data_IF_480526866271
#
_entry.id   IF_480526866271
#
_cell.length_a   1.000
_cell.length_b   1.000
_cell.length_c   1.000
_cell.angle_alpha   90.00
_cell.angle_beta   90.00
_cell.angle_gamma   90.00
#
_symmetry.space_group_name_H-M   'P 1'
#
loop_
_entity.id
_entity.type
_entity.pdbx_description
1 polymer ?
#
# COMPACT_ATOMS: atom_id res chain seq x y z
N UNK A 1 26.58 -18.77 15.69
CA UNK A 1 27.07 -19.39 13.83
C UNK A 1 25.68 -18.13 13.10
N UNK A 2 25.84 -16.64 13.72
CA UNK A 2 24.43 -16.28 12.96
C UNK A 2 25.20 -15.04 12.28
N UNK A 3 26.89 -14.64 12.73
CA UNK A 3 26.97 -13.59 11.65
C UNK A 3 27.09 -13.23 10.52
N UNK A 4 27.60 -15.01 9.66
CA UNK A 4 27.42 -15.15 8.03
C UNK A 4 26.29 -14.97 7.40
N UNK A 5 24.96 -15.06 8.24
CA UNK A 5 23.73 -14.68 7.61
C UNK A 5 23.41 -13.36 7.44
N UNK A 6 23.48 -12.74 8.67
CA UNK A 6 23.43 -11.38 8.62
C UNK A 6 24.44 -10.35 7.74
N UNK A 7 25.79 -10.92 7.53
CA UNK A 7 26.62 -10.16 6.77
C UNK A 7 26.19 -10.46 5.09
N UNK A 8 25.48 -11.37 4.58
CA UNK A 8 25.37 -11.97 3.53
C UNK A 8 23.68 -10.96 3.23
N UNK A 9 23.19 -11.07 4.43
CA UNK A 9 21.80 -10.13 4.27
C UNK A 9 21.91 -8.92 3.73
N UNK A 10 23.20 -8.22 4.49
CA UNK A 10 24.06 -6.63 4.25
C UNK A 10 24.55 -6.63 2.66
N UNK A 11 24.96 -7.74 2.33
CA UNK A 11 26.07 -7.83 1.32
C UNK A 11 24.60 -7.93 -0.20
N UNK A 12 23.71 -8.54 0.47
CA UNK A 12 22.08 -8.78 -0.94
C UNK A 12 21.68 -7.24 -0.87
N UNK A 13 21.67 -6.75 -0.33
CA UNK A 13 21.16 -4.90 0.13
C UNK A 13 22.41 -4.10 0.07
N UNK A 14 23.26 -4.32 0.07
CA UNK A 14 24.36 -3.24 -0.84
C UNK A 14 24.41 -3.63 -2.57
N UNK A 15 24.31 -5.00 -2.88
CA UNK A 15 24.56 -5.19 -4.12
C UNK A 15 22.69 -4.87 -4.82
N UNK A 16 21.86 -5.06 -4.05
CA UNK A 16 20.59 -4.29 -4.79
C UNK A 16 20.59 -2.62 -4.72
N UNK A 17 21.11 -2.04 -3.58
CA UNK A 17 21.14 -0.70 -3.98
C UNK A 17 21.79 0.00 -4.86
N UNK A 18 23.33 -0.96 -5.42
CA UNK A 18 24.37 -0.81 -6.13
C UNK A 18 23.27 -0.76 -7.73
N UNK A 19 22.35 -1.80 -7.73
CA UNK A 19 22.01 -2.44 -8.99
C UNK A 19 20.52 -1.83 -9.15
N UNK A 20 20.01 -0.69 -8.79
CA UNK A 20 18.93 -0.20 -9.08
C UNK A 20 18.99 0.83 -10.29
N UNK A 21 18.49 0.94 -11.42
CA UNK A 21 18.73 1.65 -13.06
C UNK A 21 18.77 3.15 -12.33
N UNK A 22 19.55 3.87 -12.53
CA UNK A 22 19.20 5.44 -12.83
C UNK A 22 18.39 5.88 -13.42
N UNK A 23 16.92 5.31 -13.59
CA UNK A 23 15.85 6.31 -14.43
C UNK A 23 15.67 7.13 -13.61
N UNK A 24 15.60 8.51 -14.82
CA UNK A 24 15.47 9.75 -14.93
C UNK A 24 16.19 10.15 -13.53
N UNK A 25 17.35 10.80 -13.51
CA UNK A 25 18.19 11.82 -12.17
C UNK A 25 17.04 13.23 -13.00
N UNK A 26 16.46 13.26 -11.49
CA UNK A 26 16.06 14.69 -11.26
C UNK A 26 16.94 15.72 -11.48
N UNK A 27 18.15 15.48 -10.79
CA UNK A 27 19.28 16.36 -11.97
C UNK A 27 19.56 16.61 -13.38
N UNK A 28 18.88 15.65 -14.28
CA UNK A 28 19.14 15.81 -15.70
C UNK A 28 18.04 16.17 -16.10
N UNK A 29 16.48 16.37 -15.63
CA UNK A 29 15.33 17.54 -16.27
C UNK A 29 15.61 18.96 -15.27
N UNK A 30 16.66 18.76 -14.28
CA UNK A 30 16.64 20.77 -13.77
C UNK A 30 17.62 20.98 -14.82
N UNK A 31 18.86 20.57 -15.09
CA UNK A 31 19.80 20.83 -16.04
C UNK A 31 19.43 20.65 -17.57
N UNK A 32 18.54 19.73 -18.34
CA UNK A 32 17.67 20.10 -19.09
C UNK A 32 17.50 21.21 -19.36
N UNK A 33 16.63 21.50 -18.34
CA UNK A 33 15.40 22.92 -18.29
C UNK A 33 16.94 24.09 -18.01
N UNK A 34 18.27 23.62 -17.55
CA UNK A 34 18.39 25.03 -17.36
C UNK A 34 19.72 24.76 -18.57
N UNK A 35 19.56 23.50 -19.65
CA UNK A 35 20.35 24.09 -20.69
C UNK A 35 19.49 24.42 -22.35
N UNK A 36 18.16 24.32 -21.46
CA UNK A 36 17.04 24.74 -22.67
C UNK A 36 17.02 26.36 -22.22
N UNK A 37 17.44 26.77 -20.85
CA UNK A 37 17.61 28.21 -20.60
C UNK A 37 18.59 29.07 -21.23
N UNK A 38 19.34 28.23 -21.68
CA UNK A 38 20.52 28.97 -22.57
C UNK A 38 20.70 29.01 -24.14
N UNK A 39 19.70 28.29 -24.77
CA UNK A 39 19.44 28.46 -25.96
C UNK A 39 18.54 28.83 -26.75
N UNK A 40 17.63 30.00 -26.35
CA UNK A 40 16.06 30.55 -26.13
C UNK A 40 16.61 31.79 -27.25
N UNK A 41 17.82 31.90 -28.33
CA UNK A 41 17.59 32.47 -29.46
C UNK A 41 17.94 31.60 -30.87
N UNK A 42 16.82 31.95 -31.44
CA UNK A 42 16.41 31.65 -33.20
C UNK A 42 16.25 30.22 -32.97
N UNK A 43 14.63 29.92 -33.51
CA UNK A 43 14.07 30.04 -35.03
C UNK A 43 13.08 29.39 -34.78
N UNK A 44 11.50 29.85 -35.57
CA UNK A 44 10.44 29.76 -35.39
C UNK A 44 9.92 28.73 -37.01
N UNK A 45 9.87 27.93 -36.98
CA UNK A 45 8.18 27.13 -38.00
C UNK A 45 8.00 26.07 -37.71
N UNK A 46 6.87 25.18 -38.36
CA UNK A 46 5.45 25.70 -37.96
C UNK A 46 4.41 24.72 -37.24
N UNK A 47 3.27 24.79 -36.78
CA UNK A 47 2.52 24.54 -36.21
C UNK A 47 2.27 22.62 -37.05
N UNK A 48 1.86 21.92 -36.15
CA UNK A 48 1.07 20.54 -35.95
C UNK A 48 0.02 20.97 -34.68
N UNK A 49 -1.29 21.06 -34.86
CA UNK A 49 -2.26 21.15 -34.39
C UNK A 49 -2.82 19.57 -33.48
N UNK A 50 -2.25 19.40 -31.84
CA UNK A 50 -3.05 18.58 -31.17
C UNK A 50 -4.13 19.68 -30.06
N UNK A 51 -5.56 19.27 -30.12
CA UNK A 51 -6.17 20.05 -29.33
C UNK A 51 -6.30 19.70 -27.75
N UNK A 52 -6.06 20.56 -26.45
CA UNK A 52 -6.72 20.20 -25.14
C UNK A 52 -6.39 18.56 -24.71
N UNK A 53 -5.02 18.88 -24.10
CA UNK A 53 -4.53 18.04 -23.02
C UNK A 53 -3.20 18.78 -21.80
N UNK A 54 -2.56 19.98 -22.83
CA UNK A 54 -1.51 20.16 -21.76
C UNK A 54 -1.76 21.87 -21.11
N UNK A 55 -2.72 22.54 -21.34
CA UNK A 55 -2.97 23.71 -20.91
C UNK A 55 -3.55 24.02 -19.17
N UNK A 56 -3.21 22.87 -19.01
CA UNK A 56 -3.17 23.45 -16.90
C UNK A 56 -1.88 23.17 -16.02
N UNK A 57 -1.73 22.03 -16.24
CA UNK A 57 -0.33 21.35 -15.82
C UNK A 57 0.89 22.52 -16.08
N UNK A 58 0.90 23.53 -17.10
CA UNK A 58 2.05 24.44 -17.54
C UNK A 58 1.88 25.63 -16.69
N UNK A 59 0.83 26.18 -16.25
CA UNK A 59 0.64 27.27 -15.82
C UNK A 59 0.28 27.72 -14.50
N UNK A 60 0.37 26.66 -13.63
CA UNK A 60 0.54 26.80 -12.10
C UNK A 60 1.83 26.47 -11.37
N UNK A 61 2.84 25.22 -12.42
CA UNK A 61 4.29 25.16 -12.17
C UNK A 61 5.33 26.67 -12.65
N UNK A 62 4.61 27.74 -13.47
CA UNK A 62 5.29 28.80 -13.68
C UNK A 62 4.78 30.05 -12.83
N UNK A 63 3.88 29.68 -12.20
CA UNK A 63 3.09 30.51 -10.66
C UNK A 63 4.12 30.71 -9.75
N UNK A 64 4.62 29.74 -9.09
CA UNK A 64 5.32 29.23 -8.31
C UNK A 64 6.51 29.58 -8.30
N UNK A 65 7.05 29.56 -9.62
CA UNK A 65 8.55 29.90 -9.69
C UNK A 65 9.27 31.17 -9.88
N UNK A 66 7.86 32.00 -10.60
CA UNK A 66 8.17 33.48 -10.37
C UNK A 66 7.57 34.33 -8.88
N UNK A 67 7.03 33.87 -8.36
CA UNK A 67 7.32 34.49 -6.95
C UNK A 67 8.21 35.03 -6.48
N UNK A 68 8.91 33.35 -6.38
CA UNK A 68 10.07 33.44 -5.87
C UNK A 68 11.90 34.31 -6.32
N UNK A 69 11.43 34.68 -7.51
CA UNK A 69 12.16 35.93 -8.47
C UNK A 69 11.96 37.09 -8.02
N UNK A 70 10.57 37.64 -7.36
CA UNK A 70 10.25 38.78 -7.15
C UNK A 70 10.37 39.41 -5.63
N UNK A 71 10.89 38.65 -4.66
CA UNK A 71 11.31 38.35 -3.50
C UNK A 71 12.80 38.35 -2.70
N UNK A 72 13.27 37.80 -3.90
CA UNK A 72 15.20 37.70 -3.90
C UNK A 72 15.36 39.22 -4.85
N UNK A 73 14.96 40.09 -5.09
CA UNK A 73 15.85 41.44 -5.35
C UNK A 73 16.28 42.25 -4.48
N UNK A 74 17.44 42.14 -4.13
CA UNK A 74 18.05 43.67 -3.16
C UNK A 74 19.61 43.44 -3.00
N UNK A 75 20.21 43.29 -3.71
CA UNK A 75 22.16 43.85 -3.61
C UNK A 75 22.21 44.84 -4.09
N UNK A 76 22.53 45.41 -3.22
CA UNK A 76 23.65 46.47 -3.33
C UNK A 76 24.48 47.32 -1.59
N UNK A 77 26.24 46.74 -1.89
CA UNK A 77 26.88 48.21 -1.68
C UNK A 77 28.08 47.61 -2.49
N UNK A 78 28.69 48.15 -3.66
CA UNK A 78 29.45 49.55 -2.74
C UNK A 78 31.46 48.93 -2.33
N UNK A 79 31.74 49.49 -3.12
CA UNK A 79 32.97 49.32 -3.24
C UNK A 79 34.04 50.35 -1.55
N UNK A 80 35.16 49.18 -1.24
CA UNK A 80 36.02 49.47 -0.10
C UNK A 80 36.77 48.12 -0.05
N UNK A 81 38.07 48.77 -0.29
CA UNK A 81 39.46 47.87 -0.19
C UNK A 81 40.27 47.50 1.70
N UNK A 82 40.15 46.35 1.58
CA UNK A 82 41.20 46.08 2.97
C UNK A 82 41.07 44.68 3.40
N UNK A 83 42.53 44.29 3.75
CA UNK A 83 43.03 43.31 4.29
C UNK A 83 42.29 42.12 5.15
N UNK A 84 42.22 41.32 5.23
CA UNK A 84 42.75 40.40 6.46
C UNK A 84 42.72 38.96 5.48
N UNK A 85 43.91 37.75 5.05
CA UNK A 85 43.79 36.55 4.81
C UNK A 85 43.11 36.00 6.02
N UNK A 86 42.14 35.16 6.34
CA UNK A 86 42.67 33.96 7.60
C UNK A 86 40.69 33.87 7.79
N UNK A 87 39.65 33.49 6.56
CA UNK A 87 38.74 32.91 6.77
C UNK A 87 38.16 32.73 5.24
N UNK A 88 38.39 31.80 4.79
CA UNK A 88 38.08 31.08 3.10
C UNK A 88 38.07 29.91 3.45
N UNK A 89 37.49 28.87 3.89
CA UNK A 89 36.95 27.67 3.91
C UNK A 89 35.68 27.49 4.14
N UNK A 90 34.70 28.22 4.96
CA UNK A 90 33.71 27.37 5.42
C UNK A 90 32.30 28.66 4.67
N UNK A 91 32.36 29.34 3.63
CA UNK A 91 31.43 30.33 2.89
C UNK A 91 30.54 28.92 1.95
N UNK A 92 31.31 28.45 1.16
CA UNK A 92 30.89 27.29 0.24
C UNK A 92 30.12 26.40 1.08
N UNK A 93 30.68 25.71 2.54
CA UNK A 93 30.34 24.55 2.82
C UNK A 93 28.74 24.54 3.45
N UNK A 94 28.26 25.99 3.74
CA UNK A 94 26.92 26.36 4.48
C UNK A 94 25.69 26.32 3.62
N UNK A 95 26.55 27.13 1.89
CA UNK A 95 26.01 27.53 1.33
C UNK A 95 25.17 25.88 0.10
N UNK A 96 26.30 24.93 -0.20
CA UNK A 96 26.00 23.87 -0.44
C UNK A 96 24.69 22.88 0.69
N UNK A 97 25.18 22.78 2.04
CA UNK A 97 24.00 22.20 2.74
C UNK A 97 22.51 23.37 2.53
N UNK A 98 22.63 24.71 2.62
CA UNK A 98 21.67 25.63 2.30
C UNK A 98 20.80 24.35 0.98
N UNK A 99 21.36 24.11 0.23
CA UNK A 99 20.83 24.48 -1.12
C UNK A 99 20.06 23.28 -1.14
N UNK A 100 20.91 21.82 -0.97
CA UNK A 100 20.15 20.85 -0.76
C UNK A 100 18.97 20.57 -0.18
N UNK A 101 19.00 21.36 1.28
CA UNK A 101 17.76 21.35 2.28
C UNK A 101 16.58 22.44 1.75
N UNK A 102 17.09 23.33 0.69
CA UNK A 102 15.88 23.93 -0.11
C UNK A 102 15.60 23.23 -0.88
N UNK A 103 16.29 22.19 -1.85
CA UNK A 103 16.03 21.33 -2.85
C UNK A 103 14.79 20.19 -2.35
N UNK A 104 15.06 20.18 -0.96
CA UNK A 104 14.42 19.26 -0.21
C UNK A 104 12.88 19.35 0.00
N UNK A 105 12.81 20.94 0.26
CA UNK A 105 11.58 21.78 0.63
C UNK A 105 10.94 21.85 -0.83
N UNK A 106 11.33 22.17 -2.15
CA UNK A 106 10.62 22.02 -3.37
C UNK A 106 10.63 21.21 -3.55
N UNK A 107 10.70 19.87 -3.23
CA UNK A 107 10.36 17.98 -3.47
C UNK A 107 9.55 17.67 -2.38
N UNK A 108 9.13 17.96 -1.28
CA UNK A 108 8.28 17.87 -0.75
C UNK A 108 6.94 18.76 -1.15
N UNK A 109 6.73 19.90 -1.65
CA UNK A 109 5.75 20.41 -1.93
C UNK A 109 5.16 20.55 -3.33
N UNK A 110 6.06 19.88 -4.34
CA UNK A 110 5.67 19.06 -5.66
C UNK A 110 5.25 18.06 -5.29
N UNK A 111 5.67 16.89 -4.55
CA UNK A 111 5.21 15.08 -4.58
C UNK A 111 4.09 15.72 -3.58
N UNK A 112 4.30 16.23 -2.35
CA UNK A 112 2.60 16.57 -1.77
C UNK A 112 1.83 16.96 -2.60
N UNK A 113 1.67 18.18 -4.12
CA UNK A 113 0.91 18.49 -4.63
C UNK A 113 0.57 17.10 -5.98
N UNK A 114 1.03 16.91 -5.70
CA UNK A 114 0.90 15.29 -7.09
C UNK A 114 -0.03 14.61 -6.39
N UNK A 115 0.34 14.03 -5.14
CA UNK A 115 -0.06 12.83 -3.63
C UNK A 115 -1.67 13.47 -4.24
N UNK A 116 -1.70 14.96 -3.41
CA UNK A 116 -3.16 15.58 -3.19
C UNK A 116 -3.92 15.21 -5.15
N UNK A 117 -3.26 15.11 -5.33
CA UNK A 117 -4.02 15.73 -6.95
C UNK A 117 -4.47 14.09 -7.18
N UNK A 118 -3.39 13.06 -7.46
CA UNK A 118 -3.76 11.47 -7.41
C UNK A 118 -4.91 10.93 -6.65
N UNK A 119 -4.89 11.45 -5.42
CA UNK A 119 -5.86 10.98 -4.09
C UNK A 119 -7.09 11.63 -4.14
N UNK A 120 -7.27 12.69 -5.01
CA UNK A 120 -8.38 13.38 -5.57
C UNK A 120 -8.58 14.47 -3.94
N UNK A 121 -7.68 14.69 -3.57
CA UNK A 121 -8.03 15.64 -1.88
C UNK A 121 -7.46 16.91 -1.92
N UNK A 122 -8.15 17.51 -1.15
CA UNK A 122 -7.63 18.83 -1.07
C UNK A 122 -6.71 18.98 0.00
N UNK A 123 -6.12 20.40 0.30
CA UNK A 123 -5.08 19.99 1.62
C UNK A 123 -5.46 19.85 3.03
N UNK A 124 -6.99 20.33 3.48
CA UNK A 124 -7.71 19.85 4.50
C UNK A 124 -7.94 18.86 4.65
N UNK A 125 -8.00 18.19 3.23
CA UNK A 125 -7.87 16.71 3.93
C UNK A 125 -6.77 15.61 4.03
N UNK A 126 -6.55 16.29 2.60
CA UNK A 126 -4.92 15.34 2.75
C UNK A 126 -3.59 15.55 3.82
N UNK A 127 -3.81 16.52 4.64
CA UNK A 127 -3.76 17.16 6.07
C UNK A 127 -3.92 15.86 6.91
N UNK A 128 -4.62 15.31 7.12
CA UNK A 128 -4.87 13.94 7.91
C UNK A 128 -4.78 12.79 7.62
N UNK A 129 -3.87 12.81 6.74
CA UNK A 129 -3.34 11.54 5.89
C UNK A 129 -2.12 10.84 6.70
N UNK A 130 -1.96 10.08 6.75
CA UNK A 130 -0.49 9.41 7.43
C UNK A 130 0.47 9.70 6.09
N UNK A 131 0.71 9.97 5.25
CA UNK A 131 1.03 10.59 3.80
C UNK A 131 2.32 11.86 4.13
N UNK A 132 1.12 12.54 4.76
CA UNK A 132 1.43 13.79 4.80
C UNK A 132 2.47 14.15 6.27
N UNK A 133 1.77 13.02 6.78
CA UNK A 133 2.22 13.42 8.36
C UNK A 133 3.61 12.59 8.77
N UNK A 134 3.59 12.02 7.88
CA UNK A 134 5.11 11.28 8.08
C UNK A 134 5.99 11.79 6.76
N UNK A 135 5.71 12.38 5.74
CA UNK A 135 6.72 13.04 4.72
C UNK A 135 7.00 14.31 5.70
N UNK A 136 6.20 15.61 6.46
CA UNK A 136 6.09 16.55 6.97
C UNK A 136 7.46 15.96 7.74
N UNK A 137 7.46 14.80 8.63
CA UNK A 137 8.07 14.59 9.61
C UNK A 137 9.22 14.35 9.23
N UNK A 138 9.70 14.02 7.73
CA UNK A 138 10.71 13.85 7.27
C UNK A 138 11.70 15.34 6.96
N UNK A 139 10.73 16.06 6.71
CA UNK A 139 11.21 17.28 6.20
C UNK A 139 11.91 18.36 7.51
N UNK A 140 10.93 17.95 8.82
CA UNK A 140 11.47 18.48 9.91
C UNK A 140 12.68 17.70 10.26
N UNK A 141 12.94 16.75 10.17
CA UNK A 141 14.10 15.89 10.32
C UNK A 141 15.23 16.48 9.40
N UNK A 142 14.74 16.60 8.25
CA UNK A 142 15.65 17.65 7.37
C UNK A 142 16.33 18.47 7.65
N UNK A 143 15.50 19.72 7.95
CA UNK A 143 15.55 20.70 8.96
C UNK A 143 16.39 20.79 9.98
N UNK A 144 15.95 19.71 10.93
CA UNK A 144 17.18 19.46 11.99
C UNK A 144 18.81 19.47 11.77
N UNK A 145 19.03 18.76 10.45
CA UNK A 145 20.56 18.63 10.14
C UNK A 145 21.52 19.60 10.32
N UNK A 146 20.91 20.67 10.13
CA UNK A 146 22.28 22.16 10.47
C UNK A 146 22.65 21.93 12.09
N UNK A 147 21.66 21.73 12.76
CA UNK A 147 21.62 21.56 14.52
C UNK A 147 23.01 20.71 14.45
N UNK A 148 22.77 19.41 13.93
CA UNK A 148 23.75 18.25 14.41
C UNK A 148 25.38 18.49 14.25
N UNK A 149 25.87 17.76 15.43
CA UNK A 149 27.30 18.25 14.84
C UNK A 149 28.13 16.69 14.53
N UNK A 150 27.66 16.94 12.94
CA UNK A 150 28.04 15.79 12.02
C UNK A 150 29.12 16.38 10.95
N UNK A 151 29.92 16.38 10.05
CA UNK A 151 31.06 16.30 9.19
C UNK A 151 29.88 16.76 8.11
N UNK A 152 30.52 17.73 7.18
CA UNK A 152 29.00 18.57 6.10
C UNK A 152 28.97 16.86 5.58
N UNK A 153 29.96 16.13 4.77
CA UNK A 153 29.60 15.13 4.09
C UNK A 153 28.81 14.20 4.09
N UNK A 154 28.41 13.90 5.50
CA UNK A 154 27.24 13.31 6.64
C UNK A 154 25.81 13.96 6.71
N UNK A 155 26.58 15.19 6.76
CA UNK A 155 25.02 15.97 6.95
C UNK A 155 24.06 16.06 5.21
N UNK A 156 25.08 16.09 4.35
CA UNK A 156 24.21 15.96 2.76
C UNK A 156 23.98 14.22 2.75
N UNK A 157 24.42 13.48 3.27
CA UNK A 157 24.15 12.26 2.95
C UNK A 157 22.90 12.37 3.74
N UNK A 158 22.32 12.28 5.06
CA UNK A 158 21.83 12.42 5.70
C UNK A 158 20.43 13.63 5.07
N UNK A 159 20.70 14.82 4.62
CA UNK A 159 19.71 15.36 3.31
C UNK A 159 19.16 14.15 2.68
N UNK A 160 20.05 13.68 1.72
CA UNK A 160 19.70 12.92 0.37
C UNK A 160 18.65 11.92 0.72
N UNK A 161 18.99 10.79 2.08
CA UNK A 161 17.82 10.08 2.51
C UNK A 161 16.79 10.92 3.37
N UNK A 162 16.84 12.10 3.64
CA UNK A 162 15.78 12.74 4.12
C UNK A 162 14.49 13.20 2.41
N UNK A 163 15.29 13.43 1.68
CA UNK A 163 14.12 13.50 0.33
C UNK A 163 13.91 12.18 -0.23
N UNK A 164 14.67 10.93 -0.11
CA UNK A 164 14.17 9.42 -0.11
C UNK A 164 12.71 9.06 0.07
N UNK A 165 13.04 9.82 1.61
CA UNK A 165 11.96 9.15 2.71
C UNK A 165 11.10 9.86 2.33
N UNK A 166 10.66 11.01 1.87
CA UNK A 166 10.08 12.37 1.48
C UNK A 166 9.08 11.63 0.23
N UNK A 167 9.90 11.22 -0.60
CA UNK A 167 9.35 10.57 -2.03
C UNK A 167 8.98 8.88 -1.28
N UNK A 168 8.95 8.54 -0.63
CA UNK A 168 8.38 6.91 0.08
C UNK A 168 6.71 7.61 0.19
N UNK A 169 7.28 8.19 1.60
CA UNK A 169 6.08 8.63 1.96
C UNK A 169 4.81 8.78 1.29
N UNK A 170 4.95 10.29 0.41
CA UNK A 170 3.91 10.59 -0.97
C UNK A 170 3.69 10.11 -2.15
N UNK A 171 4.28 8.45 -2.06
CA UNK A 171 3.90 7.32 -2.74
C UNK A 171 2.52 6.92 -2.77
N UNK A 172 1.64 7.35 -3.73
CA UNK A 172 0.53 7.05 -3.44
C UNK A 172 -0.20 5.44 -4.19
N UNK A 173 -0.97 4.85 -3.94
CA UNK A 173 -1.01 3.56 -3.93
C UNK A 173 -1.30 3.37 -5.79
N UNK A 174 -1.79 4.06 -6.54
CA UNK A 174 -1.60 4.29 -7.65
C UNK A 174 -0.27 4.32 -8.75
N UNK A 175 0.63 5.62 -7.75
CA UNK A 175 1.70 5.34 -8.08
C UNK A 175 2.59 4.51 -7.56
N UNK A 176 2.23 3.22 -6.72
CA UNK A 176 2.90 1.94 -6.09
C UNK A 176 2.41 0.87 -7.35
N UNK A 177 1.17 0.76 -7.56
CA UNK A 177 0.64 -0.28 -9.12
C UNK A 177 1.81 0.14 -10.42
N UNK A 178 1.53 1.51 -11.10
CA UNK A 178 1.76 1.73 -12.38
C UNK A 178 3.62 1.43 -11.91
N UNK A 179 3.93 1.96 -10.82
CA UNK A 179 5.61 1.47 -10.73
C UNK A 179 6.01 -0.20 -10.80
N UNK A 180 5.37 -1.17 -10.66
CA UNK A 180 5.34 -2.27 -10.88
C UNK A 180 5.67 -2.75 -11.96
N UNK A 181 7.01 -3.52 -11.82
CA UNK A 181 8.00 -4.38 -12.90
C UNK A 181 7.36 -5.65 -13.13
N UNK A 182 7.26 -6.18 -14.20
CA UNK A 182 7.02 -7.63 -14.70
C UNK A 182 7.93 -8.56 -13.57
N UNK A 183 7.30 -9.25 -13.27
CA UNK A 183 7.85 -10.13 -12.36
C UNK A 183 8.91 -10.09 -11.28
N UNK A 184 8.76 -8.91 -10.39
CA UNK A 184 9.26 -8.83 -9.26
C UNK A 184 9.58 -9.78 -8.28
N UNK A 185 10.65 -10.08 -7.70
CA UNK A 185 11.24 -10.97 -6.91
C UNK A 185 10.29 -11.06 -5.77
N UNK A 186 10.10 -12.23 -5.06
CA UNK A 186 8.77 -12.95 -3.78
C UNK A 186 9.35 -11.74 -3.19
N UNK A 187 10.88 -11.27 -2.40
CA UNK A 187 10.85 -10.46 -1.12
C UNK A 187 10.59 -8.94 -1.48
N UNK A 188 10.09 -8.46 -2.82
CA UNK A 188 10.43 -6.93 -3.00
C UNK A 188 8.83 -7.06 -3.31
N UNK A 189 8.18 -7.88 -3.83
CA UNK A 189 6.64 -8.37 -3.52
C UNK A 189 5.74 -8.20 -2.16
N UNK A 190 6.62 -8.86 -1.46
CA UNK A 190 6.47 -9.00 0.06
C UNK A 190 6.15 -7.23 1.13
N UNK A 191 7.54 -6.55 0.42
CA UNK A 191 7.70 -5.15 0.60
C UNK A 191 6.53 -4.52 0.23
N UNK A 192 6.64 -4.31 -1.03
CA UNK A 192 5.53 -3.72 -1.88
C UNK A 192 4.40 -4.13 -1.46
N UNK A 193 3.91 -4.79 -1.14
CA UNK A 193 2.14 -5.72 -0.86
C UNK A 193 2.15 -5.31 0.92
N UNK A 194 3.30 -4.87 1.38
CA UNK A 194 2.67 -4.43 3.10
C UNK A 194 2.60 -2.77 2.93
N UNK A 195 3.41 -2.33 1.97
CA UNK A 195 3.52 -0.68 1.97
C UNK A 195 2.35 -0.25 1.31
N UNK A 196 2.14 -1.13 0.30
CA UNK A 196 0.78 -1.17 -0.37
C UNK A 196 -0.69 -0.77 0.36
N UNK A 197 -0.78 -2.10 1.51
CA UNK A 197 -1.85 -2.43 2.64
C UNK A 197 -2.12 -1.54 3.17
N UNK A 198 -0.78 -0.95 4.06
CA UNK A 198 -0.35 0.27 4.97
C UNK A 198 -1.45 1.22 4.68
N UNK A 199 -0.86 1.96 2.92
CA UNK A 199 -1.55 2.77 2.48
C UNK A 199 -2.90 2.55 2.40
N UNK A 200 -3.51 1.71 1.90
CA UNK A 200 -5.06 1.65 1.17
C UNK A 200 -5.55 1.46 3.01
N UNK A 201 -4.61 1.00 4.30
CA UNK A 201 -5.56 0.63 5.35
C UNK A 201 -5.82 2.48 5.70
N UNK A 202 -4.65 3.55 5.67
CA UNK A 202 -5.03 4.52 6.07
C UNK A 202 -6.06 5.56 5.24
N UNK A 203 -5.87 5.04 3.90
CA UNK A 203 -6.75 6.17 3.17
C UNK A 203 -7.99 5.88 3.14
N UNK A 204 -8.67 4.19 3.04
CA UNK A 204 -10.05 4.02 2.75
C UNK A 204 -10.95 4.90 3.80
N UNK A 205 -10.91 4.70 4.92
CA UNK A 205 -11.58 5.08 6.09
C UNK A 205 -12.20 7.13 5.34
N UNK A 206 -10.94 7.41 5.15
CA UNK A 206 -10.63 8.89 4.85
C UNK A 206 -11.70 9.14 4.02
N UNK A 207 -11.63 8.13 2.42
CA UNK A 207 -12.72 8.34 1.80
C UNK A 207 -14.25 8.02 2.08
N UNK A 208 -14.43 7.29 2.81
CA UNK A 208 -15.53 7.23 3.38
C UNK A 208 -16.34 8.07 4.08
N UNK A 209 -15.05 8.77 4.95
CA UNK A 209 -15.96 10.24 5.59
C UNK A 209 -16.04 11.12 4.84
N UNK A 210 -15.33 11.33 3.91
CA UNK A 210 -15.77 12.25 2.46
C UNK A 210 -16.42 12.04 1.95
N UNK A 211 -16.60 10.31 1.27
CA UNK A 211 -18.15 10.49 0.08
C UNK A 211 -19.58 10.41 1.23
N UNK A 212 -19.41 10.28 2.52
CA UNK A 212 -20.60 11.04 3.29
C UNK A 212 -20.74 12.29 3.46
N UNK A 213 -20.19 13.51 3.21
CA UNK A 213 -20.37 14.44 3.20
C UNK A 213 -20.78 15.22 1.52
N UNK A 214 -20.94 13.90 0.92
CA UNK A 214 -21.70 14.11 -0.64
C UNK A 214 -22.62 13.52 -0.71
N UNK A 215 -23.39 12.75 0.54
CA UNK A 215 -24.44 11.58 0.35
C UNK A 215 -25.32 12.38 -1.21
N UNK A 216 -25.69 13.56 -0.81
CA UNK A 216 -26.90 14.04 -2.02
C UNK A 216 -26.21 13.51 -3.88
N UNK A 217 -25.19 14.18 -3.66
CA UNK A 217 -24.62 13.51 -5.02
C UNK A 217 -24.42 12.13 -5.33
N UNK A 218 -24.39 11.12 -4.22
CA UNK A 218 -23.94 9.55 -4.71
C UNK A 218 -25.50 8.42 -4.82
N UNK A 219 -26.41 9.61 -3.52
CA UNK A 219 -27.70 8.43 -3.13
C UNK A 219 -28.53 8.13 -4.51
N UNK A 220 -28.55 9.15 -5.42
CA UNK A 220 -29.33 9.03 -7.14
C UNK A 220 -28.67 7.89 -7.88
N UNK A 221 -27.53 6.87 -7.58
CA UNK A 221 -26.51 5.88 -8.01
C UNK A 221 -27.56 4.63 -7.52
N UNK A 222 -27.77 4.77 -6.32
CA UNK A 222 -28.22 3.24 -5.76
C UNK A 222 -29.09 2.97 -6.29
N UNK A 223 -28.52 1.27 -7.00
CA UNK A 223 -30.19 1.03 -8.27
C UNK A 223 -29.93 -0.79 -7.52
N UNK A 224 -31.20 -1.47 -6.76
CA UNK A 224 -31.30 -2.48 -6.46
C UNK A 224 -30.38 -3.00 -5.16
N UNK A 225 -30.26 -1.87 -4.11
CA UNK A 225 -29.39 -1.88 -2.72
C UNK A 225 -27.95 -2.11 -3.42
N UNK A 226 -27.63 -1.43 -4.69
CA UNK A 226 -26.14 -1.33 -4.85
C UNK A 226 -25.89 0.04 -5.84
N UNK A 227 -24.08 0.29 -5.24
CA UNK A 227 -23.57 1.53 -5.64
C UNK A 227 -23.99 1.55 -7.46
N UNK A 228 -24.21 1.83 -8.67
CA UNK A 228 -24.22 2.01 -9.85
C UNK A 228 -23.04 3.18 -10.71
N UNK A 229 -22.11 2.37 -10.54
CA UNK A 229 -20.62 2.74 -10.56
C UNK A 229 -20.54 3.38 -12.10
N UNK A 230 -21.38 3.40 -13.09
CA UNK A 230 -21.56 3.78 -14.03
C UNK A 230 -22.34 5.05 -14.62
N UNK A 231 -23.05 4.90 -13.48
CA UNK A 231 -24.11 6.11 -13.52
C UNK A 231 -23.26 7.09 -12.65
N UNK A 232 -22.56 6.55 -11.64
CA UNK A 232 -21.77 7.64 -10.97
C UNK A 232 -21.17 8.68 -11.38
N UNK A 233 -19.99 7.67 -12.10
CA UNK A 233 -18.96 8.36 -12.80
C UNK A 233 -19.52 8.82 -14.47
N UNK A 234 -20.78 9.04 -14.66
CA UNK A 234 -20.98 9.96 -15.82
C UNK A 234 -21.05 11.49 -15.75
N UNK A 235 -20.51 11.95 -16.99
CA UNK A 235 -20.55 13.73 -16.73
C UNK A 235 -22.00 14.01 -15.72
N UNK A 236 -21.68 14.50 -14.59
CA UNK A 236 -23.03 15.00 -13.94
C UNK A 236 -22.16 16.81 -13.39
N UNK A 237 -23.30 17.47 -13.19
CA UNK A 237 -22.77 18.91 -12.25
C UNK A 237 -22.63 18.85 -11.26
N UNK A 238 -21.71 17.62 -10.51
CA UNK A 238 -21.01 17.67 -9.44
C UNK A 238 -20.39 18.42 -8.57
N UNK A 239 -19.88 18.94 -7.34
CA UNK A 239 -18.87 19.55 -7.08
C UNK A 239 -17.76 19.00 -7.95
N UNK A 240 -17.21 19.99 -7.70
CA UNK A 240 -15.24 19.55 -8.07
C UNK A 240 -15.16 19.07 -7.79
N UNK A 241 -14.52 19.46 -5.95
CA UNK A 241 -14.19 18.55 -5.03
C UNK A 241 -14.15 17.07 -5.24
N UNK A 242 -15.93 16.61 -5.09
CA UNK A 242 -16.20 15.32 -5.40
C UNK A 242 -16.13 15.02 -6.58
N UNK A 243 -15.90 14.99 -7.48
CA UNK A 243 -15.20 14.87 -9.04
C UNK A 243 -14.23 14.23 -9.21
N UNK A 244 -12.79 15.16 -8.54
CA UNK A 244 -11.82 15.04 -8.15
C UNK A 244 -12.00 13.76 -7.14
N UNK A 245 -12.50 13.46 -5.87
CA UNK A 245 -12.76 12.18 -5.53
C UNK A 245 -12.66 10.78 -5.92
N UNK A 246 -13.78 11.56 -7.21
CA UNK A 246 -13.86 9.94 -7.82
C UNK A 246 -12.63 9.37 -8.52
N UNK A 247 -12.15 10.46 -9.46
CA UNK A 247 -10.82 9.95 -10.24
C UNK A 247 -10.09 9.54 -8.98
N UNK A 248 -10.03 10.13 -7.79
CA UNK A 248 -8.82 9.45 -7.13
C UNK A 248 -9.46 8.14 -6.35
N UNK A 249 -10.41 7.53 -6.30
CA UNK A 249 -10.83 6.38 -5.71
C UNK A 249 -10.97 5.69 -7.19
N UNK A 250 -11.08 5.83 -7.86
CA UNK A 250 -10.61 5.01 -9.08
C UNK A 250 -9.04 4.56 -9.74
N UNK A 251 -8.06 5.66 -9.24
CA UNK A 251 -6.88 5.40 -10.05
C UNK A 251 -6.33 4.67 -8.81
N UNK A 252 -6.85 5.02 -7.51
CA UNK A 252 -5.81 4.07 -6.46
C UNK A 252 -6.30 2.98 -6.05
N UNK A 253 -7.52 2.63 -6.90
CA UNK A 253 -7.58 0.82 -6.57
C UNK A 253 -8.96 0.78 -5.43
N UNK A 254 -9.55 2.12 -4.96
CA UNK A 254 -10.84 1.85 -4.75
C UNK A 254 -12.00 1.29 -5.02
N UNK A 255 -12.48 0.89 -4.43
CA UNK A 255 -13.90 0.23 -4.47
C UNK A 255 -15.09 0.65 -3.58
N UNK A 256 -16.29 1.38 -3.93
CA UNK A 256 -17.29 1.23 -3.72
C UNK A 256 -18.37 0.26 -3.37
N UNK A 257 -18.87 0.26 -2.14
CA UNK A 257 -20.23 -0.79 -1.78
C UNK A 257 -20.97 0.00 -1.46
N UNK A 258 -21.95 -0.62 -1.25
CA UNK A 258 -23.70 0.48 -0.36
C UNK A 258 -24.05 -0.29 0.47
N UNK A 259 -23.87 0.11 1.91
CA UNK A 259 -24.02 -0.33 3.01
C UNK A 259 -25.46 0.05 3.10
N UNK A 260 -26.72 -1.06 3.14
CA UNK A 260 -28.35 -0.57 3.68
C UNK A 260 -28.50 -0.29 5.03
N UNK A 261 -27.87 -1.24 5.96
CA UNK A 261 -28.23 -0.88 7.58
C UNK A 261 -27.99 0.75 7.43
N UNK A 262 -26.52 0.86 7.34
CA UNK A 262 -25.78 2.17 7.89
C UNK A 262 -25.99 3.50 7.10
N UNK A 263 -27.04 2.77 6.09
CA UNK A 263 -27.01 3.58 4.70
C UNK A 263 -25.64 4.99 4.29
N UNK A 264 -24.58 4.28 3.91
CA UNK A 264 -23.66 5.16 4.04
C UNK A 264 -22.43 4.25 2.75
N UNK A 265 -21.91 4.79 1.73
CA UNK A 265 -20.95 4.14 1.01
C UNK A 265 -19.77 3.35 1.67
N UNK A 266 -19.55 2.48 1.83
CA UNK A 266 -18.20 1.47 2.54
C UNK A 266 -17.28 1.46 1.17
N UNK A 267 -15.96 1.30 1.48
CA UNK A 267 -14.39 1.23 0.51
C UNK A 267 -13.76 0.21 1.07
N UNK A 268 -13.16 -0.32 0.22
CA UNK A 268 -12.40 -1.43 -0.09
C UNK A 268 -11.30 -1.47 -1.44
N UNK A 269 -10.34 -2.73 -1.01
CA UNK A 269 -9.69 -2.25 -2.54
C UNK A 269 -10.21 -3.30 -3.38
N UNK A 270 -10.12 -1.95 -4.50
CA UNK A 270 -10.80 -2.90 -5.75
C UNK A 270 -9.86 -3.85 -6.51
N UNK A 271 -9.94 -5.18 -5.95
CA UNK A 271 -8.66 -6.00 -6.09
C UNK A 271 -8.66 -6.12 -7.96
N UNK A 272 -10.32 -6.14 -8.54
CA UNK A 272 -10.21 -6.20 -10.21
C UNK A 272 -9.46 -5.42 -10.99
N UNK A 273 -9.60 -4.41 -10.74
CA UNK A 273 -8.91 -3.24 -11.12
C UNK A 273 -7.19 -3.22 -10.80
N UNK A 274 -6.72 -3.23 -9.62
CA UNK A 274 -5.91 -3.90 -9.07
C UNK A 274 -4.71 -5.33 -10.08
N UNK A 275 -5.31 -6.48 -10.30
CA UNK A 275 -4.83 -7.49 -11.23
C UNK A 275 -4.96 -6.98 -12.47
N UNK A 276 -5.97 -6.01 -13.08
CA UNK A 276 -6.00 -5.70 -14.16
C UNK A 276 -4.80 -4.84 -14.77
N UNK A 277 -4.18 -3.55 -13.73
CA UNK A 277 -3.31 -2.86 -14.10
C UNK A 277 -1.93 -3.62 -13.57
N UNK A 278 -1.89 -4.63 -12.88
CA UNK A 278 -0.55 -5.23 -12.44
C UNK A 278 -0.28 -6.18 -13.37
N UNK A 279 -1.17 -6.75 -14.00
CA UNK A 279 -0.90 -8.51 -14.26
C UNK A 279 -0.32 -9.02 -13.94
N UNK A 280 0.68 -9.39 -14.70
CA UNK A 280 1.26 -10.84 -13.92
C UNK A 280 2.79 -10.14 -13.16
N UNK A 281 2.40 -8.65 -12.72
CA UNK A 281 3.83 -8.22 -12.28
C UNK A 281 4.27 -8.20 -11.17
N UNK A 282 2.50 -8.43 -10.10
CA UNK A 282 2.94 -9.13 -8.38
C UNK A 282 2.19 -10.47 -8.96
N UNK A 283 3.13 -11.42 -8.13
CA UNK A 283 2.71 -12.70 -7.87
C UNK A 283 1.70 -13.35 -7.07
N UNK A 284 0.82 -13.83 -7.85
CA UNK A 284 -0.86 -14.46 -7.29
C UNK A 284 -1.00 -14.56 -5.85
N UNK A 285 0.02 -14.99 -5.44
CA UNK A 285 -0.10 -15.63 -3.46
C UNK A 285 0.05 -14.08 -2.67
N UNK A 286 0.74 -13.24 -3.60
CA UNK A 286 0.49 -12.04 -2.74
C UNK A 286 -1.01 -10.84 -2.82
N UNK A 287 -1.61 -11.22 -4.29
CA UNK A 287 -2.97 -10.50 -4.35
C UNK A 287 -3.73 -11.87 -3.60
N UNK A 288 -3.70 -12.99 -3.29
CA UNK A 288 -4.54 -13.65 -2.48
C UNK A 288 -4.11 -13.49 -0.96
N UNK A 289 -3.42 -13.18 -0.60
CA UNK A 289 -3.02 -12.79 1.02
C UNK A 289 -3.73 -11.03 1.16
N UNK A 290 -3.74 -10.23 0.11
CA UNK A 290 -4.48 -9.29 0.46
C UNK A 290 -5.93 -9.91 0.45
N UNK A 291 -6.33 -9.99 0.03
CA UNK A 291 -7.84 -10.70 -0.65
C UNK A 291 -8.17 -11.47 1.00
N UNK A 292 -7.19 -12.06 1.34
CA UNK A 292 -7.26 -12.80 3.11
C UNK A 292 -7.23 -11.84 4.24
N UNK A 293 -6.88 -10.57 4.31
CA UNK A 293 -7.16 -9.46 5.17
C UNK A 293 -7.92 -9.55 5.66
N UNK A 294 -9.48 -9.79 4.63
CA UNK A 294 -11.04 -9.19 5.83
C UNK A 294 -10.95 -10.77 6.52
N UNK A 295 -10.98 -10.35 7.93
CA UNK A 295 -11.60 -11.48 8.72
C UNK A 295 -12.90 -11.58 8.72
N UNK A 296 -13.02 -13.30 8.94
CA UNK A 296 -14.58 -13.79 9.02
C UNK A 296 -14.90 -13.70 10.32
N UNK A 297 -13.86 -13.76 11.22
CA UNK A 297 -14.33 -14.03 12.96
C UNK A 297 -14.29 -12.76 13.31
N UNK A 298 -15.20 -12.56 14.06
CA UNK A 298 -15.87 -11.39 14.90
C UNK A 298 -16.32 -11.96 16.13
N UNK A 299 -15.63 -11.18 17.32
CA UNK A 299 -15.79 -11.50 18.51
C UNK A 299 -15.91 -13.07 18.82
N UNK A 300 -15.02 -13.75 17.92
CA UNK A 300 -15.26 -15.50 18.72
C UNK A 300 -16.28 -16.11 17.54
N UNK A 301 -17.09 -15.35 16.68
CA UNK A 301 -17.95 -15.87 15.77
C UNK A 301 -17.90 -15.42 14.20
N UNK A 302 -18.21 -16.59 13.50
CA UNK A 302 -18.13 -16.35 12.03
C UNK A 302 -19.16 -15.22 11.70
N UNK A 303 -18.68 -14.31 10.97
CA UNK A 303 -19.28 -13.61 9.90
C UNK A 303 -19.97 -13.75 8.97
N UNK A 304 -19.93 -15.20 8.78
CA UNK A 304 -20.38 -15.73 7.16
C UNK A 304 -20.65 -17.19 7.65
N UNK A 305 -21.16 -18.06 6.73
CA UNK A 305 -21.64 -19.18 6.94
C UNK A 305 -20.33 -20.16 7.01
N UNK A 306 -20.28 -21.53 7.75
CA UNK A 306 -19.83 -22.43 8.49
C UNK A 306 -18.97 -23.19 6.67
N UNK A 307 -19.67 -23.08 6.17
CA UNK A 307 -19.04 -23.59 4.36
C UNK A 307 -18.11 -22.48 4.04
N UNK A 308 -18.32 -21.21 4.12
CA UNK A 308 -17.41 -19.97 3.73
C UNK A 308 -16.42 -19.95 4.41
N UNK A 309 -16.17 -20.43 5.67
CA UNK A 309 -15.23 -20.49 6.76
C UNK A 309 -14.75 -21.81 6.36
N UNK A 310 -14.79 -22.75 5.88
CA UNK A 310 -14.21 -23.88 5.22
C UNK A 310 -13.75 -23.92 4.10
N UNK A 311 -14.37 -22.77 2.81
CA UNK A 311 -13.33 -22.37 1.60
C UNK A 311 -12.00 -21.65 2.04
N UNK A 312 -12.26 -20.99 3.27
CA UNK A 312 -11.19 -19.76 3.54
C UNK A 312 -9.95 -20.69 4.53
N UNK A 313 -10.46 -21.66 4.90
CA UNK A 313 -9.60 -22.30 5.52
C UNK A 313 -8.53 -22.78 4.09
N UNK A 314 -9.18 -23.37 3.45
CA UNK A 314 -8.46 -24.12 1.80
C UNK A 314 -7.81 -23.00 1.35
N UNK A 315 -8.14 -21.35 1.46
CA UNK A 315 -7.57 -20.51 0.74
C UNK A 315 -5.97 -20.27 1.77
N UNK A 316 -6.54 -20.22 2.94
CA UNK A 316 -4.73 -20.39 3.82
C UNK A 316 -4.15 -21.42 4.21
N UNK A 317 -4.66 -22.44 3.77
CA UNK A 317 -3.70 -23.72 3.60
C UNK A 317 -2.84 -23.36 2.20
N UNK A 318 -3.52 -23.21 1.11
CA UNK A 318 -2.39 -22.50 -0.26
C UNK A 318 -1.70 -21.56 0.17
N UNK A 319 -2.40 -20.28 0.56
CA UNK A 319 -0.81 -19.13 1.05
C UNK A 319 0.24 -19.86 2.02
N UNK A 320 -0.15 -20.77 2.91
CA UNK A 320 1.07 -21.62 3.39
C UNK A 320 1.97 -22.04 2.84
N UNK A 321 1.26 -22.74 1.74
CA UNK A 321 2.38 -23.84 0.67
C UNK A 321 2.88 -22.90 0.10
N UNK A 322 2.37 -21.67 -0.68
CA UNK A 322 2.74 -20.66 -1.48
C UNK A 322 3.96 -19.61 -1.25
N UNK A 323 3.84 -19.11 -0.07
CA UNK A 323 4.59 -18.23 0.78
C UNK A 323 6.06 -18.80 0.99
N UNK A 324 6.78 -18.03 0.55
CA UNK A 324 8.25 -18.36 1.21
C UNK A 324 8.59 -18.69 2.73
N UNK A 325 9.52 -19.70 3.12
CA UNK A 325 9.32 -19.86 4.51
C UNK A 325 9.88 -19.15 5.70
N UNK A 326 10.93 -18.18 5.49
CA UNK A 326 10.94 -16.80 5.80
C UNK A 326 10.19 -15.34 5.82
N UNK A 327 9.23 -15.65 4.84
CA UNK A 327 7.83 -14.79 4.74
C UNK A 327 7.49 -14.08 6.16
N UNK A 328 7.25 -12.82 6.98
CA UNK A 328 6.67 -12.20 7.42
C UNK A 328 5.04 -12.60 7.23
N UNK A 329 4.59 -12.50 5.93
CA UNK A 329 3.23 -13.59 6.14
C UNK A 329 2.96 -14.46 6.14
N UNK A 330 3.42 -15.43 5.98
CA UNK A 330 3.67 -16.49 6.15
C UNK A 330 3.47 -17.19 7.77
N UNK A 331 3.81 -16.55 8.84
CA UNK A 331 3.38 -16.27 10.09
C UNK A 331 1.95 -15.56 10.88
N UNK A 332 1.78 -14.55 9.66
CA UNK A 332 0.59 -14.07 9.66
C UNK A 332 -0.62 -15.31 9.34
N UNK A 333 -0.59 -15.19 8.30
CA UNK A 333 -1.48 -16.58 7.66
C UNK A 333 -1.32 -17.67 8.67
N UNK A 334 -0.35 -18.15 9.02
CA UNK A 334 -0.41 -19.32 10.05
C UNK A 334 -1.45 -19.43 11.28
N UNK A 335 -1.20 -17.92 11.86
CA UNK A 335 -1.83 -17.65 12.89
C UNK A 335 -3.33 -17.53 13.24
N UNK A 336 -3.57 -16.80 11.67
CA UNK A 336 -5.21 -16.70 11.15
C UNK A 336 -5.81 -18.03 10.68
N UNK A 337 -4.46 -18.97 10.21
CA UNK A 337 -5.24 -20.21 9.79
C UNK A 337 -5.12 -21.21 11.00
N UNK A 338 -4.50 -21.06 12.49
CA UNK A 338 -4.39 -22.00 13.29
C UNK A 338 -6.07 -21.67 14.07
N UNK A 339 -5.97 -20.48 14.38
CA UNK A 339 -7.15 -19.59 14.94
C UNK A 339 -8.73 -19.94 13.75
N UNK A 340 -8.86 -19.92 12.99
CA UNK A 340 -10.11 -19.84 12.09
C UNK A 340 -10.20 -21.78 12.17
N UNK A 341 -9.31 -22.51 11.86
CA UNK A 341 -9.26 -24.39 12.37
C UNK A 341 -9.80 -24.75 13.61
N UNK A 342 -9.14 -23.64 14.54
CA UNK A 342 -9.55 -23.69 15.93
C UNK A 342 -11.26 -23.71 16.39
N UNK A 343 -11.86 -22.29 15.35
CA UNK A 343 -13.35 -22.29 15.52
C UNK A 343 -14.24 -22.72 14.86
N UNK A 344 -13.49 -23.50 13.23
CA UNK A 344 -13.79 -24.17 12.91
C UNK A 344 -14.80 -25.70 13.39
N UNK A 345 -13.37 -26.32 13.66
CA UNK A 345 -13.49 -27.37 14.42
C UNK A 345 -14.26 -27.35 15.81
N UNK A 346 -13.78 -26.89 16.58
CA UNK A 346 -14.28 -26.80 18.15
C UNK A 346 -15.66 -25.69 18.69
N UNK A 347 -15.43 -24.67 17.69
CA UNK A 347 -16.58 -23.52 17.86
C UNK A 347 -16.02 -22.63 18.82
N UNK A 348 -16.76 -21.45 18.80
CA UNK A 348 -16.75 -20.73 19.74
C UNK A 348 -17.51 -20.51 21.34
N UNK A 349 -17.49 -19.87 22.56
CA UNK A 349 -17.92 -19.50 23.42
C UNK A 349 -19.60 -19.42 22.91
N UNK A 350 -19.76 -18.31 21.76
CA UNK A 350 -20.65 -17.51 21.63
C UNK A 350 -20.97 -18.19 20.40
N UNK A 351 -20.21 -19.33 19.54
CA UNK A 351 -20.68 -20.30 18.18
C UNK A 351 -20.37 -21.33 18.29
N UNK A 352 -21.37 -22.30 19.83
CA UNK A 352 -21.03 -23.52 19.53
C UNK A 352 -21.00 -24.34 18.47
N UNK A 353 -20.54 -25.36 18.15
CA UNK A 353 -20.55 -26.49 17.33
C UNK A 353 -21.70 -27.24 17.24
N UNK A 354 -21.74 -28.05 18.64
CA UNK A 354 -22.79 -29.08 19.44
C UNK A 354 -23.79 -27.71 19.83
N UNK A 355 -25.17 -28.51 19.65
CA UNK A 355 -26.72 -28.02 20.14
C UNK A 355 -26.81 -28.25 21.66
N UNK A 356 -27.50 -27.95 22.28
CA UNK A 356 -28.07 -27.94 24.30
C UNK A 356 -28.24 -29.46 23.96
N UNK A 357 -28.07 -30.03 23.51
CA UNK A 357 -28.93 -31.59 23.43
C UNK A 357 -27.28 -32.37 23.44
N UNK A 358 -26.15 -31.79 23.21
CA UNK A 358 -24.74 -32.42 22.74
C UNK A 358 -24.70 -32.85 21.76
N UNK A 359 -25.67 -33.07 20.64
CA UNK A 359 -25.54 -32.89 19.16
C UNK A 359 -24.77 -32.34 18.15
N UNK A 360 -23.66 -33.07 17.17
CA UNK A 360 -23.20 -31.92 16.24
C UNK A 360 -23.98 -31.36 15.46
N UNK A 361 -24.25 -29.94 15.21
CA UNK A 361 -25.25 -28.80 14.53
C UNK A 361 -25.21 -29.32 12.88
N UNK A 362 -26.54 -29.53 12.54
CA UNK A 362 -26.59 -29.80 11.25
C UNK A 362 -26.03 -28.99 10.07
N UNK A 363 -25.90 -27.68 10.32
CA UNK A 363 -25.10 -26.56 9.02
C UNK A 363 -23.61 -27.16 9.41
N UNK A 364 -23.34 -27.08 10.86
CA UNK A 364 -21.23 -27.68 10.83
C UNK A 364 -21.04 -29.02 10.29
N UNK A 365 -21.65 -30.04 10.68
CA UNK A 365 -21.82 -31.14 9.67
C UNK A 365 -21.94 -31.51 8.28
N UNK A 366 -22.74 -30.74 7.70
CA UNK A 366 -22.95 -29.94 5.97
C UNK A 366 -21.52 -29.52 5.54
N UNK A 367 -21.01 -28.53 6.29
CA UNK A 367 -19.75 -27.97 5.92
C UNK A 367 -18.74 -28.86 5.99
N UNK A 368 -18.75 -29.87 7.03
CA UNK A 368 -17.58 -30.39 7.50
C UNK A 368 -17.40 -31.47 6.24
N UNK A 369 -18.83 -32.51 5.83
CA UNK A 369 -18.31 -33.11 4.96
C UNK A 369 -18.38 -32.30 3.39
N UNK A 370 -18.72 -31.47 3.37
CA UNK A 370 -18.28 -30.56 1.97
C UNK A 370 -17.08 -30.20 1.94
N UNK A 371 -16.37 -29.80 3.13
CA UNK A 371 -14.63 -29.54 3.09
C UNK A 371 -13.74 -31.08 2.71
N UNK A 372 -14.28 -31.45 3.26
CA UNK A 372 -13.59 -33.31 2.85
C UNK A 372 -13.46 -33.84 1.77
N UNK A 373 -15.27 -33.53 1.20
CA UNK A 373 -15.40 -34.33 -0.25
C UNK A 373 -14.92 -33.24 -1.14
N UNK A 374 -14.25 -31.84 -1.17
CA UNK A 374 -14.46 -31.17 -1.99
C UNK A 374 -12.93 -30.82 -2.05
N UNK A 375 -12.36 -31.03 -0.89
CA UNK A 375 -10.74 -30.65 -0.94
C UNK A 375 -9.82 -31.88 -0.02
N UNK A 376 -10.02 -33.09 -0.42
CA UNK A 376 -9.67 -34.33 -0.31
C UNK A 376 -8.13 -34.22 -0.64
N UNK A 377 -7.53 -33.52 -1.08
CA UNK A 377 -5.84 -33.33 -1.85
C UNK A 377 -5.29 -32.33 -0.56
N UNK A 378 -6.58 -32.11 0.15
CA UNK A 378 -5.50 -30.68 0.99
C UNK A 378 -5.47 -31.56 2.22
N UNK A 379 -4.67 -31.13 3.40
CA UNK A 379 -4.31 -31.27 4.41
C UNK A 379 -5.16 -30.70 5.63
N UNK A 380 -6.41 -30.19 5.44
CA UNK A 380 -7.49 -29.72 6.06
C UNK A 380 -8.45 -30.58 5.50
N UNK A 381 -8.46 -30.59 4.10
CA UNK A 381 -9.49 -31.56 4.11
C UNK A 381 -9.58 -33.04 4.40
N UNK A 382 -8.10 -33.67 4.64
CA UNK A 382 -7.62 -34.70 5.03
C UNK A 382 -8.66 -34.92 6.56
N UNK A 383 -7.44 -34.01 7.06
CA UNK A 383 -8.25 -33.54 8.96
C UNK A 383 -9.63 -33.58 9.01
N UNK A 384 -10.24 -32.69 8.22
CA UNK A 384 -11.46 -32.32 8.53
C UNK A 384 -12.84 -33.55 8.58
N UNK A 385 -12.11 -34.50 7.73
CA UNK A 385 -12.34 -35.66 7.37
C UNK A 385 -12.33 -37.11 8.58
N UNK A 386 -11.01 -36.59 8.92
CA UNK A 386 -10.86 -37.65 10.43
C UNK A 386 -12.01 -37.24 11.07
N UNK A 387 -11.96 -35.95 11.59
CA UNK A 387 -12.98 -34.91 12.45
C UNK A 387 -14.19 -35.74 12.43
N UNK A 388 -14.90 -35.70 11.29
CA UNK A 388 -16.43 -36.42 11.00
C UNK A 388 -16.07 -37.70 11.03
N UNK A 389 -15.23 -38.57 10.75
CA UNK A 389 -14.85 -39.98 11.04
C UNK A 389 -15.21 -40.19 12.52
N UNK A 390 -14.70 -39.31 13.39
CA UNK A 390 -14.31 -39.22 14.84
C UNK A 390 -15.80 -38.97 15.46
N UNK A 391 -16.55 -38.03 15.24
CA UNK A 391 -18.30 -37.58 15.40
C UNK A 391 -18.90 -39.18 15.28
N UNK A 392 -19.07 -39.47 13.83
CA UNK A 392 -19.45 -40.75 13.37
C UNK A 392 -19.58 -41.86 14.69
N UNK A 393 -18.69 -42.00 15.21
CA UNK A 393 -18.49 -43.20 16.08
C UNK A 393 -19.69 -43.09 17.12
N UNK A 394 -19.14 -41.79 17.57
CA UNK A 394 -20.69 -41.25 18.62
C UNK A 394 -22.27 -41.38 18.26
N UNK A 395 -22.94 -41.05 17.21
CA UNK A 395 -23.44 -40.85 16.25
C UNK A 395 -23.60 -38.97 16.73
N UNK A 396 -23.02 -38.57 16.24
CA UNK A 396 -22.36 -37.30 16.10
C UNK A 396 -22.03 -36.82 17.84
N UNK A 397 -22.59 -37.42 19.17
CA UNK A 397 -22.41 -36.98 20.16
C UNK A 397 -21.32 -36.39 20.49
N UNK A 398 -21.20 -35.04 21.51
CA UNK A 398 -19.93 -34.30 22.00
C UNK A 398 -19.50 -35.48 22.80
N UNK A 399 -18.08 -35.33 22.43
CA UNK A 399 -17.24 -36.19 23.42
C UNK A 399 -16.92 -35.74 25.05
N UNK A 400 -16.77 -36.15 26.05
CA UNK A 400 -16.53 -35.92 27.18
C UNK A 400 -15.06 -34.83 26.90
N UNK A 401 -14.57 -35.20 25.90
CA UNK A 401 -12.69 -34.18 25.74
C UNK A 401 -12.61 -33.65 24.47
N UNK A 402 -13.68 -32.76 23.88
CA UNK A 402 -13.60 -32.26 22.11
C UNK A 402 -12.19 -31.46 22.27
N UNK A 403 -10.88 -31.74 21.42
CA UNK A 403 -10.53 -30.66 21.46
C UNK A 403 -9.92 -31.24 20.32
N UNK A 404 -9.91 -30.69 19.19
CA UNK A 404 -9.42 -30.62 17.71
C UNK A 404 -7.91 -29.97 17.18
N UNK A 405 -6.85 -30.00 17.14
CA UNK A 405 -5.69 -29.26 16.49
C UNK A 405 -5.85 -29.09 15.17
N UNK A 406 -4.97 -28.02 14.23
CA UNK A 406 -4.81 -27.83 13.00
C UNK A 406 -3.59 -28.76 12.21
N UNK A 407 -3.82 -29.69 11.30
CA UNK A 407 -2.78 -29.68 11.08
C UNK A 407 -1.65 -29.22 10.32
N UNK A 408 -0.44 -29.89 10.14
CA UNK A 408 0.68 -29.15 10.22
C UNK A 408 0.89 -28.84 8.93
N UNK A 409 1.15 -27.37 8.06
CA UNK A 409 1.31 -27.19 7.04
C UNK A 409 2.38 -27.16 6.40
N UNK A 410 3.38 -27.59 5.58
CA UNK A 410 4.66 -27.51 5.29
C UNK A 410 4.70 -26.36 3.83
N UNK A 411 5.50 -25.65 4.06
CA UNK A 411 5.40 -25.13 2.54
C UNK A 411 6.18 -25.97 1.17
N UNK A 412 5.67 -25.52 -0.10
CA UNK A 412 6.20 -26.58 -1.11
C UNK A 412 7.84 -26.16 -1.10
N UNK A 413 8.41 -25.35 -0.82
CA UNK A 413 9.91 -25.30 -1.07
C UNK A 413 10.61 -26.46 -0.02
N UNK A 414 10.02 -26.84 0.85
CA UNK A 414 10.29 -27.77 1.98
C UNK A 414 9.61 -28.87 1.82
N UNK A 415 8.50 -28.97 0.96
CA UNK A 415 7.88 -30.53 0.30
C UNK A 415 9.22 -31.24 -0.58
N UNK A 416 9.15 -29.96 -1.68
CA UNK A 416 10.80 -30.28 -2.80
C UNK A 416 11.89 -30.55 -2.00
N UNK A 417 12.79 -30.57 -0.64
CA UNK A 417 14.06 -30.67 -0.29
C UNK A 417 13.54 -32.51 -0.07
N UNK A 418 11.98 -32.43 0.90
CA UNK A 418 11.95 -33.64 1.40
C UNK A 418 11.81 -35.03 0.42
N UNK A 419 11.37 -34.48 -0.63
CA UNK A 419 11.18 -35.23 -2.53
C UNK A 419 11.82 -35.51 -3.32
N UNK A 420 13.15 -34.69 -3.26
CA UNK A 420 14.37 -34.97 -3.30
C UNK A 420 15.46 -35.80 -2.56
N UNK A 421 15.10 -36.39 -1.66
CA UNK A 421 16.19 -37.28 -0.90
C UNK A 421 15.33 -38.73 -0.96
#
# INVERSE_FOLDING_TARGET
MDDKRFDKRMELLDRSYKKMPVQTDASDIIKAIREEQNQSVKKRRPLIHWPYAASFLGVLLIGTVLALQLTMGGDKPGDGEGQSRQAAKQPHKNETLQAEMKDAEALYDLRKTQAMERLGFNEATFSTTQLDKDAKGHLVYVESIPKRDYPLGEKLDWVDRGKDWIEESLRTPDMMIRSLKDGIPMTEAEVWTKEFMEKQTDLLPIYEVKLNEYKEAWEPHIENGEINMKSLNAPQPYPGEFRKMLDGITNNAVQLTYNEKEDILETSINFEYLDMISGSALPDVYVSYMKTRQSILKAGEFTTSWKEAGDRLILLEQLLKELPEDSAFRNEVSRDFDLLYHYFVNGGVDQPIFSENGRLKPEVQEAYEYVAKTYPSYETGGKVKEVLEELSESDYMEPERWVQNPPVIISSETEDIYESQ
#
